data_IF_193943499915
#
_entry.id   IF_193943499915
#
_cell.length_a   1.000
_cell.length_b   1.000
_cell.length_c   1.000
_cell.angle_alpha   90.00
_cell.angle_beta   90.00
_cell.angle_gamma   90.00
#
_symmetry.space_group_name_H-M   'P 1'
#
loop_
_entity.id
_entity.type
_entity.pdbx_description
1 polymer ?
#
# COMPACT_ATOMS: atom_id res chain seq x y z
N UNK A 1 -26.28 2.19 -2.12
CA UNK A 1 -25.42 1.87 -1.22
C UNK A 1 -24.65 1.73 -2.35
N UNK A 2 -23.79 2.47 -2.85
CA UNK A 2 -22.62 2.13 -4.02
C UNK A 2 -21.56 1.06 -3.22
N UNK A 3 -21.51 0.31 -3.78
CA UNK A 3 -20.61 -0.83 -3.39
C UNK A 3 -18.86 -0.20 -3.99
N UNK A 4 -18.84 0.84 -3.21
CA UNK A 4 -17.31 0.96 -3.92
C UNK A 4 -16.35 -0.14 -4.21
N UNK A 5 -16.35 -0.95 -5.24
CA UNK A 5 -15.63 -1.53 -5.81
C UNK A 5 -13.84 -1.53 -4.78
N UNK A 6 -13.55 -2.48 -4.28
CA UNK A 6 -12.37 -2.36 -3.66
C UNK A 6 -11.41 -2.47 -4.82
N UNK A 7 -10.28 -2.12 -4.58
CA UNK A 7 -9.13 -2.32 -5.22
C UNK A 7 -8.17 -2.60 -4.97
N UNK A 8 -7.29 -3.35 -5.64
CA UNK A 8 -6.35 -4.13 -5.25
C UNK A 8 -4.94 -2.74 -5.41
N UNK A 9 -4.12 -2.54 -4.39
CA UNK A 9 -3.38 -1.72 -3.90
C UNK A 9 -2.08 -2.73 -4.25
N UNK A 10 -0.99 -2.02 -4.03
CA UNK A 10 0.35 -2.76 -3.52
C UNK A 10 1.10 -1.96 -2.91
N UNK A 11 1.44 -1.82 -1.77
CA UNK A 11 2.12 -1.09 -0.93
C UNK A 11 3.26 -2.05 -0.09
N UNK A 12 4.75 -1.17 -0.87
CA UNK A 12 5.93 -1.60 -0.67
C UNK A 12 6.29 -0.63 1.37
N UNK A 13 6.64 -1.65 2.25
CA UNK A 13 6.91 -1.26 3.10
C UNK A 13 8.49 -1.22 3.43
N UNK A 14 8.62 -0.13 4.00
CA UNK A 14 10.51 0.21 4.21
C UNK A 14 10.24 0.81 5.63
N UNK A 15 10.73 -0.91 6.32
CA UNK A 15 11.09 -0.04 7.93
C UNK A 15 12.21 0.89 7.87
N UNK A 16 12.31 2.03 8.40
CA UNK A 16 12.99 3.29 8.65
C UNK A 16 14.18 2.30 9.62
N UNK A 17 14.19 1.62 10.40
CA UNK A 17 14.76 1.71 11.44
C UNK A 17 15.96 0.25 10.95
N UNK A 18 15.28 -1.03 10.28
CA UNK A 18 15.77 -2.25 9.73
C UNK A 18 16.15 -2.20 8.20
N UNK A 19 17.59 -2.53 8.35
CA UNK A 19 18.19 -3.07 6.75
C UNK A 19 17.17 -4.37 6.51
N UNK A 20 16.28 -4.86 6.39
CA UNK A 20 15.57 -5.50 6.23
C UNK A 20 14.75 -4.73 4.40
N UNK A 21 14.87 -6.08 3.59
CA UNK A 21 13.89 -5.62 2.20
C UNK A 21 12.78 -5.24 2.08
N UNK A 22 12.60 -4.10 1.62
CA UNK A 22 11.02 -3.55 1.71
C UNK A 22 10.06 -4.84 1.18
N UNK A 23 8.85 -4.65 2.31
CA UNK A 23 7.70 -6.01 2.29
C UNK A 23 6.93 -5.35 1.19
N UNK A 24 6.49 -6.25 0.58
CA UNK A 24 5.67 -5.67 -0.80
C UNK A 24 4.38 -6.49 -0.10
N UNK A 25 3.45 -5.58 -0.27
CA UNK A 25 2.11 -6.15 0.51
C UNK A 25 1.14 -5.97 -0.64
N UNK A 26 -0.23 -6.97 -0.65
CA UNK A 26 -1.49 -6.64 -1.61
C UNK A 26 -2.46 -6.10 -0.76
N UNK A 27 -2.87 -5.14 -0.50
CA UNK A 27 -4.63 -5.02 0.23
C UNK A 27 -5.47 -4.66 -0.69
N UNK A 28 -6.90 -4.96 -0.35
CA UNK A 28 -8.18 -4.17 -0.85
C UNK A 28 -8.34 -3.20 -0.09
N UNK A 29 -7.99 -1.72 -0.90
CA UNK A 29 -8.80 -0.83 -0.31
C UNK A 29 -9.95 0.07 -1.46
N UNK A 30 -10.67 0.63 -0.60
CA UNK A 30 -11.79 1.72 -1.31
C UNK A 30 -10.91 3.05 -1.87
N UNK A 31 -9.66 3.29 -1.40
CA UNK A 31 -8.92 4.66 -2.38
C UNK A 31 -7.99 4.48 -1.35
N UNK A 32 -6.77 5.46 -1.82
CA UNK A 32 -5.21 5.25 -1.24
C UNK A 32 -5.13 5.91 0.37
N UNK A 33 -6.12 6.72 0.71
CA UNK A 33 -5.78 6.98 1.97
C UNK A 33 -6.60 6.11 2.97
N UNK A 34 -7.94 4.89 2.62
CA UNK A 34 -8.08 3.63 3.23
C UNK A 34 -6.99 2.73 3.08
N UNK A 35 -6.26 2.60 2.00
CA UNK A 35 -5.13 1.30 2.18
C UNK A 35 -3.58 2.13 2.64
N UNK A 36 -3.36 3.17 2.70
CA UNK A 36 -2.42 3.97 3.80
C UNK A 36 -2.77 3.70 5.24
N UNK A 37 -4.07 3.94 5.52
CA UNK A 37 -4.41 3.78 6.91
C UNK A 37 -4.20 2.37 8.01
N UNK A 38 -4.67 1.30 6.46
CA UNK A 38 -4.32 -0.21 6.55
C UNK A 38 -3.50 -0.53 7.00
N UNK A 39 -2.35 0.09 6.39
CA UNK A 39 -0.84 -0.04 5.91
C UNK A 39 -0.09 0.23 8.05
N UNK A 40 -0.46 1.57 7.96
CA UNK A 40 -0.21 2.24 9.33
C UNK A 40 -0.71 1.78 10.25
N UNK A 41 -2.13 1.07 10.05
CA UNK A 41 -2.25 0.70 11.69
C UNK A 41 -1.61 -0.86 11.83
N UNK A 42 -1.32 -1.76 10.73
CA UNK A 42 -0.36 -2.96 10.57
C UNK A 42 1.43 -2.89 11.02
N UNK A 43 1.68 -1.71 10.65
CA UNK A 43 3.30 -1.35 10.90
C UNK A 43 3.27 0.05 11.57
N UNK A 44 2.73 0.88 11.86
CA UNK A 44 3.40 1.99 12.46
C UNK A 44 3.33 3.10 11.56
N UNK A 45 4.13 4.05 12.68
CA UNK A 45 4.48 5.76 11.77
C UNK A 45 5.90 5.01 11.31
N UNK A 46 6.51 3.94 11.72
CA UNK A 46 7.70 4.49 11.69
C UNK A 46 8.55 3.52 10.27
N UNK A 47 7.46 3.00 9.19
CA UNK A 47 8.14 2.70 8.32
C UNK A 47 7.31 3.49 7.18
N UNK A 48 7.91 3.57 5.94
CA UNK A 48 8.23 4.41 4.68
C UNK A 48 6.92 3.85 3.43
N UNK A 49 5.91 3.85 3.55
CA UNK A 49 4.83 3.14 2.38
C UNK A 49 5.05 3.90 1.16
N UNK A 50 5.27 2.67 -0.31
CA UNK A 50 5.23 3.49 -1.06
C UNK A 50 3.45 2.88 -1.59
N UNK A 51 2.57 3.60 -1.85
CA UNK A 51 1.82 2.74 -2.16
C UNK A 51 1.47 3.18 -4.45
N UNK A 52 1.05 1.99 -4.44
CA UNK A 52 0.26 2.40 -6.43
C UNK A 52 -0.72 1.69 -6.31
N UNK A 53 -1.44 1.61 -7.28
CA UNK A 53 -2.22 1.30 -8.08
C UNK A 53 -1.85 0.02 -9.28
N UNK A 54 -2.31 -1.02 -9.53
CA UNK A 54 -1.60 -2.03 -10.22
C UNK A 54 -1.75 -1.78 -11.72
N UNK A 55 -2.43 -0.66 -12.10
CA UNK A 55 -3.19 -0.34 -13.47
C UNK A 55 -1.49 0.92 -13.47
N UNK A 56 -1.03 1.76 -12.83
CA UNK A 56 -0.37 2.45 -12.98
C UNK A 56 1.18 2.22 -12.91
N UNK A 57 1.48 0.70 -12.55
CA UNK A 57 3.13 0.08 -12.59
C UNK A 57 3.42 -0.27 -14.00
N UNK A 58 2.50 -0.96 -14.92
CA UNK A 58 2.39 -1.12 -16.38
C UNK A 58 2.75 -0.08 -17.18
N UNK A 59 2.39 0.91 -17.10
CA UNK A 59 2.63 2.03 -17.44
C UNK A 59 4.16 3.17 -17.74
N UNK A 60 4.73 1.97 -17.43
CA UNK A 60 6.20 2.30 -17.25
C UNK A 60 7.02 1.26 -18.16
N UNK A 61 6.13 0.85 -19.51
CA UNK A 61 7.34 0.10 -20.39
C UNK A 61 7.60 0.81 -22.28
#
# INVERSE_FOLDING_TARGET
MEDKSLCTYQAIIWPKDSSAPGERITLLARNLEDASAQVQAQFGENVVVSLWNEEDADAAR
#
